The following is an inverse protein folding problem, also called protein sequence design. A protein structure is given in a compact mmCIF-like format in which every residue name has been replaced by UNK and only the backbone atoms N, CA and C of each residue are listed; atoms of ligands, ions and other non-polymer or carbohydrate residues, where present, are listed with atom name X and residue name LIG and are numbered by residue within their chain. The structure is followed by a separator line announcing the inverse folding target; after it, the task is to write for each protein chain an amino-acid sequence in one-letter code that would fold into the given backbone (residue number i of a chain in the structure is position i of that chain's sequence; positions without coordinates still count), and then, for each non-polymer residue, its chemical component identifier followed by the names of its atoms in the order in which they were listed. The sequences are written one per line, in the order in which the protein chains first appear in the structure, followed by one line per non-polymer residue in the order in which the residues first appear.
data_IF_876842534084
#
_entry.id   IF_876842534084
#
_cell.length_a   1.000
_cell.length_b   1.000
_cell.length_c   1.000
_cell.angle_alpha   90.00
_cell.angle_beta   90.00
_cell.angle_gamma   90.00
#
_symmetry.space_group_name_H-M   'P 1'
#
loop_
_entity.id
_entity.type
_entity.pdbx_description
1 polymer ?
#
# COMPACT_ATOMS: atom_id res chain seq x y z
N UNK A 1 -8.84 5.61 -17.92
CA UNK A 1 -9.65 5.16 -17.32
C UNK A 1 -9.99 4.49 -16.18
N UNK A 2 -9.88 3.13 -16.82
CA UNK A 2 -10.08 1.82 -16.05
C UNK A 2 -9.26 2.04 -14.86
N UNK A 3 -7.91 1.96 -14.80
CA UNK A 3 -6.41 1.77 -14.11
C UNK A 3 -6.81 3.19 -12.75
N UNK A 4 -7.61 3.83 -13.02
CA UNK A 4 -8.27 4.83 -12.07
C UNK A 4 -9.31 4.56 -11.25
N UNK A 5 -10.29 3.76 -12.41
CA UNK A 5 -11.37 3.57 -11.44
C UNK A 5 -11.18 2.39 -10.59
N UNK A 6 -10.56 1.29 -11.11
CA UNK A 6 -10.01 -0.11 -10.29
C UNK A 6 -9.15 0.68 -9.36
N UNK A 7 -8.21 1.20 -9.44
CA UNK A 7 -7.36 1.88 -8.22
C UNK A 7 -8.26 2.93 -7.11
N UNK A 8 -9.09 3.48 -7.46
CA UNK A 8 -10.16 4.26 -6.51
C UNK A 8 -10.90 3.57 -5.78
N UNK A 9 -11.66 2.29 -6.67
CA UNK A 9 -11.94 1.11 -5.85
C UNK A 9 -11.99 0.25 -4.79
N UNK A 10 -10.58 -0.34 -5.07
CA UNK A 10 -9.72 -0.79 -4.60
C UNK A 10 -9.38 -0.42 -3.12
N UNK A 11 -8.86 1.24 -3.27
CA UNK A 11 -8.44 1.51 -2.05
C UNK A 11 -9.65 2.17 -1.17
N UNK A 12 -10.49 2.26 -1.88
CA UNK A 12 -11.60 2.15 -0.50
C UNK A 12 -12.57 0.98 -0.07
N UNK A 13 -12.20 -0.28 -0.66
CA UNK A 13 -12.85 -1.14 -0.42
C UNK A 13 -11.34 -1.31 1.02
N UNK A 14 -10.13 -1.35 0.75
CA UNK A 14 -9.27 -1.53 1.75
C UNK A 14 -9.11 -0.23 2.80
N UNK A 15 -9.63 0.53 2.83
CA UNK A 15 -9.46 1.65 3.52
C UNK A 15 -8.52 2.77 3.30
N UNK A 16 -7.50 2.75 2.33
CA UNK A 16 -6.90 3.63 2.27
C UNK A 16 -7.44 4.55 1.09
N UNK A 17 -6.45 5.60 0.53
CA UNK A 17 -6.71 6.74 -0.53
C UNK A 17 -5.81 6.02 -1.56
N UNK A 18 -5.96 6.18 -3.07
CA UNK A 18 -5.29 6.11 -4.17
C UNK A 18 -4.43 7.30 -4.13
N UNK A 19 -4.67 8.58 -4.09
CA UNK A 19 -4.20 9.56 -4.59
C UNK A 19 -2.71 9.54 -3.62
N UNK A 20 -2.90 9.06 -2.20
CA UNK A 20 -2.02 9.31 -1.51
C UNK A 20 -1.27 7.93 -1.62
N UNK A 21 -1.30 6.86 -2.00
CA UNK A 21 -0.58 5.58 -2.23
C UNK A 21 0.02 5.95 -3.48
N UNK A 22 -0.62 6.45 -4.39
CA UNK A 22 0.67 7.01 -5.75
C UNK A 22 1.39 7.23 -5.62
N UNK A 23 1.69 8.71 -5.24
CA UNK A 23 2.45 9.29 -4.55
C UNK A 23 3.59 8.54 -3.79
N UNK A 24 2.70 8.57 -2.68
CA UNK A 24 3.91 7.46 -1.23
C UNK A 24 4.63 6.48 -2.13
N UNK A 25 4.32 5.62 -2.36
CA UNK A 25 4.25 4.71 -3.41
C UNK A 25 5.80 4.87 -4.30
N UNK A 26 5.67 5.89 -5.84
CA UNK A 26 6.35 6.60 -6.24
C UNK A 26 8.05 7.25 -5.09
N UNK A 27 7.75 7.69 -3.93
CA UNK A 27 8.42 7.99 -2.92
C UNK A 27 9.20 7.18 -2.66
N UNK A 28 8.55 6.10 -1.91
CA UNK A 28 9.21 4.77 -1.86
C UNK A 28 10.27 4.08 -3.25
N UNK A 29 10.09 3.89 -4.12
CA UNK A 29 10.69 3.53 -5.28
C UNK A 29 12.47 4.58 -5.91
N UNK A 30 11.97 5.74 -5.75
CA UNK A 30 13.03 6.84 -5.40
C UNK A 30 14.16 6.65 -4.19
N UNK A 31 13.29 5.91 -2.88
CA UNK A 31 13.71 6.70 -1.80
C UNK A 31 14.31 5.21 -0.82
N UNK A 32 14.32 4.25 -1.82
CA UNK A 32 14.23 3.08 -1.00
C UNK A 32 15.66 2.67 0.03
N UNK A 33 14.59 1.86 1.07
CA UNK A 33 15.17 1.76 2.44
C UNK A 33 15.74 2.95 2.84
N UNK A 34 15.53 4.27 2.50
CA UNK A 34 16.16 5.68 3.22
C UNK A 34 15.39 5.63 4.69
N UNK A 35 15.85 6.15 6.00
CA UNK A 35 15.18 5.98 7.14
C UNK A 35 14.18 7.08 7.51
N UNK A 36 14.35 8.01 6.45
CA UNK A 36 13.58 9.52 6.48
C UNK A 36 12.54 9.63 5.63
N UNK A 37 13.20 9.42 4.14
CA UNK A 37 12.35 9.69 3.08
C UNK A 37 11.83 8.56 1.95
N UNK A 38 11.91 7.26 2.68
CA UNK A 38 11.23 6.19 2.15
C UNK A 38 10.09 5.92 3.42
N UNK A 39 8.68 5.97 2.89
CA UNK A 39 7.50 5.95 3.68
C UNK A 39 7.51 4.40 4.09
N UNK A 40 7.55 3.24 3.52
CA UNK A 40 7.24 2.34 3.51
C UNK A 40 8.04 1.56 4.91
N UNK A 41 9.62 1.96 4.60
CA UNK A 41 10.68 1.61 5.25
C UNK A 41 10.19 2.06 7.16
N UNK A 42 9.73 3.63 7.42
CA UNK A 42 8.98 3.84 8.75
C UNK A 42 7.74 2.51 9.09
N UNK A 43 7.04 2.44 7.74
CA UNK A 43 5.86 1.28 7.84
C UNK A 43 6.23 -0.01 8.76
N UNK A 44 7.31 -0.34 7.60
CA UNK A 44 7.77 -1.76 8.46
C UNK A 44 8.91 -1.99 9.52
N UNK A 45 9.48 -0.82 9.94
CA UNK A 45 10.82 -0.99 10.90
C UNK A 45 10.23 -0.46 11.69
N UNK A 46 9.00 0.52 12.23
CA UNK A 46 8.49 0.91 13.73
C UNK A 46 7.67 -0.17 14.02
N UNK A 47 8.21 -0.92 15.05
CA UNK A 47 7.39 -1.26 15.68
C UNK A 47 6.95 -3.15 15.77
N UNK A 48 6.03 -3.63 16.35
CA UNK A 48 5.66 -4.91 16.25
C UNK A 48 5.52 -5.30 14.61
N UNK A 49 5.29 -6.64 14.11
CA UNK A 49 5.25 -7.29 12.56
C UNK A 49 3.55 -7.00 12.49
N UNK A 50 2.85 -6.96 13.40
CA UNK A 50 1.73 -7.83 13.30
C UNK A 50 0.54 -6.11 13.42
N UNK A 51 1.11 -5.15 13.04
CA UNK A 51 0.76 -3.58 13.28
C UNK A 51 0.88 -2.86 12.25
N UNK A 52 1.60 -3.76 11.18
CA UNK A 52 2.24 -2.97 10.19
C UNK A 52 0.59 -2.68 9.15
N UNK A 53 -0.52 -3.05 9.34
CA UNK A 53 -1.77 -2.85 8.54
C UNK A 53 -2.14 -1.75 9.08
N UNK A 54 -2.39 -0.96 10.66
CA UNK A 54 -2.33 0.30 10.79
C UNK A 54 -1.23 0.87 10.82
N UNK A 55 -0.27 0.76 10.57
CA UNK A 55 0.87 1.89 9.94
C UNK A 55 0.63 2.24 8.81
N UNK A 56 0.15 2.04 8.30
CA UNK A 56 0.15 2.66 6.27
C UNK A 56 -0.69 3.84 6.84
N UNK A 57 -1.54 4.30 7.86
CA UNK A 57 -1.77 5.57 7.79
C UNK A 57 -0.93 6.33 8.10
N UNK A 58 0.35 6.24 8.22
CA UNK A 58 1.37 7.33 8.36
C UNK A 58 1.62 7.76 6.88
N UNK A 59 0.87 6.28 5.89
CA UNK A 59 1.19 6.91 4.65
C UNK A 59 0.25 8.67 3.93
N UNK A 60 -0.61 8.72 4.91
CA UNK A 60 -1.21 9.75 5.10
C UNK A 60 -0.80 11.42 5.37
N UNK A 61 -0.33 11.05 6.54
CA UNK A 61 0.85 11.81 6.97
C UNK A 61 1.83 12.09 6.76
N UNK A 62 2.52 11.48 6.08
CA UNK A 62 3.38 11.39 4.84
C UNK A 62 3.15 12.20 4.02
N UNK A 63 2.72 12.30 3.13
CA UNK A 63 1.83 12.67 1.64
C UNK A 63 1.42 14.40 2.21
N UNK A 64 0.21 14.24 3.45
CA UNK A 64 0.56 15.90 3.78
C UNK A 64 1.76 16.36 3.95
N UNK A 65 2.87 15.84 4.90
CA UNK A 65 4.04 16.30 5.35
C UNK A 65 5.21 16.99 4.27
N UNK A 66 4.85 16.00 3.48
CA UNK A 66 5.58 16.51 2.14
C UNK A 66 5.14 17.11 1.18
N UNK A 67 3.73 17.64 1.49
CA UNK A 67 3.17 18.31 0.39
C UNK A 67 3.24 17.53 -0.90
N UNK A 68 2.87 16.11 -1.04
CA UNK A 68 3.25 15.47 -2.71
C UNK A 68 1.74 15.60 -3.25
N UNK A 69 0.62 16.09 -3.10
CA UNK A 69 -0.69 16.62 -3.70
C UNK A 69 -0.30 17.32 -5.23
N UNK A 70 -1.02 16.98 -5.78
CA UNK A 70 -1.93 18.29 -6.58
C UNK A 70 -3.45 18.64 -6.34
N UNK A 71 -3.87 19.83 -6.44
CA UNK A 71 -5.12 20.28 -6.55
C UNK A 71 -6.14 19.19 -6.60
N UNK A 72 -6.17 18.37 -7.42
CA UNK A 72 -7.21 17.56 -8.27
C UNK A 72 -6.94 16.11 -7.20
N UNK A 73 -6.06 15.83 -6.77
CA UNK A 73 -5.30 14.71 -5.72
C UNK A 73 -5.87 14.58 -4.39
N UNK A 74 -5.68 16.27 -4.20
CA UNK A 74 -6.96 16.27 -2.30
C UNK A 74 -7.74 16.46 -3.07
N UNK A 75 -8.65 16.43 -3.53
CA UNK A 75 -9.96 16.57 -4.04
C UNK A 75 -10.75 15.16 -3.75
N UNK A 76 -9.46 14.28 -5.04
CA UNK A 76 -9.99 13.31 -5.10
C UNK A 76 -10.11 12.14 -3.26
N UNK A 77 -8.85 12.37 -2.61
CA UNK A 77 -8.73 11.89 -0.95
C UNK A 77 -10.14 12.18 -0.18
N UNK A 78 -10.53 13.54 -0.55
CA UNK A 78 -11.46 14.02 -0.01
C UNK A 78 -12.73 13.21 -0.41
N UNK A 79 -13.05 13.12 -1.76
CA UNK A 79 -14.36 12.13 -2.02
C UNK A 79 -13.55 10.97 -1.22
N UNK A 80 -13.22 10.69 -1.14
CA UNK A 80 -12.74 9.36 -0.83
C UNK A 80 -12.70 9.05 0.73
N UNK A 81 -12.73 9.70 1.45
CA UNK A 81 -13.03 10.21 2.93
C UNK A 81 -14.16 10.08 3.21
N UNK A 82 -14.46 11.30 2.41
CA UNK A 82 -16.79 11.39 2.74
C UNK A 82 -17.27 9.92 2.16
N UNK A 83 -16.88 9.13 1.41
CA UNK A 83 -17.08 7.58 1.20
C UNK A 83 -17.03 6.78 2.21
N UNK A 84 -15.86 6.91 2.87
CA UNK A 84 -15.84 6.14 3.79
C UNK A 84 -16.15 6.77 5.81
N UNK A 85 -16.38 7.98 5.66
CA UNK A 85 -16.85 8.42 6.97
C UNK A 85 -18.44 8.32 6.98
N UNK A 86 -19.06 8.80 5.83
CA UNK A 86 -21.04 8.24 5.19
C UNK A 86 -21.02 6.85 5.32
N UNK A 87 -20.28 6.25 5.28
CA UNK A 87 -20.57 4.83 5.40
C UNK A 87 -20.68 4.29 6.77
N UNK A 88 -19.72 4.80 7.73
CA UNK A 88 -19.39 4.57 9.15
C UNK A 88 -20.73 5.08 9.57
N UNK A 89 -21.08 6.59 9.52
CA UNK A 89 -22.00 7.15 10.22
C UNK A 89 -23.51 6.58 9.71
N UNK A 90 -23.83 6.07 8.71
CA UNK A 90 -24.98 5.60 8.15
C UNK A 90 -24.73 4.01 9.02
N UNK A 91 -23.89 3.16 9.18
CA UNK A 91 -23.56 2.42 9.87
C UNK A 91 -24.03 2.09 11.33
N UNK A 92 -23.83 3.48 12.14
CA UNK A 92 -24.09 3.75 13.24
C UNK A 92 -25.34 4.00 13.33
N UNK A 93 -26.21 5.23 12.48
CA UNK A 93 -27.53 5.64 12.38
C UNK A 93 -28.64 4.44 12.32
N UNK A 94 -28.26 2.94 11.39
CA UNK A 94 -28.81 2.34 11.08
C UNK A 94 -28.97 1.30 11.48
N UNK A 95 -27.83 0.78 12.43
CA UNK A 95 -27.55 -0.13 13.36
C UNK A 95 -26.53 -1.51 12.28
N UNK A 96 -26.04 -1.02 11.53
CA UNK A 96 -25.20 -2.16 10.52
C UNK A 96 -24.01 -1.79 11.17
N UNK A 97 -23.45 -1.69 12.33
CA UNK A 97 -21.64 -1.45 12.36
C UNK A 97 -21.28 -2.99 12.54
N UNK A 98 -22.25 -3.93 12.87
CA UNK A 98 -21.42 -5.18 12.94
C UNK A 98 -21.04 -6.07 11.67
N UNK A 99 -21.93 -5.92 10.68
CA UNK A 99 -21.86 -5.72 9.16
C UNK A 99 -20.72 -5.10 8.68
N UNK A 100 -20.46 -3.82 8.49
CA UNK A 100 -18.99 -3.06 8.29
C UNK A 100 -18.06 -3.58 8.75
N UNK A 101 -18.10 -4.17 9.84
CA UNK A 101 -16.87 -4.68 10.76
C UNK A 101 -16.48 -6.26 10.51
N UNK A 102 -17.52 -6.90 10.37
CA UNK A 102 -17.28 -8.10 9.99
C UNK A 102 -17.14 -8.39 7.85
N UNK A 103 -17.79 -7.70 7.44
CA UNK A 103 -17.98 -7.87 5.68
C UNK A 103 -16.90 -6.69 5.03
N UNK A 104 -16.65 -5.40 5.47
CA UNK A 104 -15.48 -4.90 5.45
C UNK A 104 -14.40 -4.88 6.32
N UNK A 105 -14.20 -4.10 7.19
CA UNK A 105 -13.03 -3.60 8.15
C UNK A 105 -12.47 -4.79 8.44
N UNK A 106 -12.58 -5.92 8.86
CA UNK A 106 -12.27 -7.24 9.07
C UNK A 106 -11.39 -7.92 8.13
N UNK A 107 -12.24 -7.66 6.87
CA UNK A 107 -11.21 -8.52 5.85
C UNK A 107 -10.35 -7.51 4.82
N UNK A 108 -10.27 -6.41 5.51
CA UNK A 108 -9.47 -5.06 5.00
C UNK A 108 -8.06 -5.56 5.97
N UNK A 109 -8.53 -5.40 6.87
CA UNK A 109 -7.03 -5.27 8.22
C UNK A 109 -6.30 -6.70 7.82
N UNK A 110 -7.18 -7.85 7.52
CA UNK A 110 -6.67 -9.51 7.25
C UNK A 110 -5.56 -8.82 5.99
N UNK A 111 -6.04 -8.03 4.69
CA UNK A 111 -5.37 -7.86 3.47
C UNK A 111 -4.21 -7.49 3.61
N UNK A 112 -4.35 -6.18 4.97
CA UNK A 112 -3.82 -4.81 4.90
C UNK A 112 -2.05 -5.41 5.83
N UNK A 113 -2.68 -6.50 6.88
CA UNK A 113 -1.73 -7.22 7.09
C UNK A 113 -0.78 -7.98 5.99
N UNK A 114 -1.39 -9.14 5.24
CA UNK A 114 -0.70 -9.71 4.31
C UNK A 114 -0.36 -8.91 3.09
N UNK A 115 -0.49 -8.03 2.81
CA UNK A 115 0.01 -7.10 1.72
C UNK A 115 1.36 -6.31 2.66
N UNK A 116 1.44 -5.67 3.75
CA UNK A 116 2.28 -5.00 4.54
C UNK A 116 3.72 -5.83 4.53
N UNK A 117 3.09 -7.95 4.90
CA UNK A 117 4.20 -8.43 5.04
C UNK A 117 4.75 -8.98 3.81
N UNK A 118 3.92 -9.59 2.40
CA UNK A 118 4.40 -9.88 1.50
C UNK A 118 4.95 -9.18 0.36
N UNK A 119 4.27 -7.84 0.73
CA UNK A 119 4.79 -6.91 -0.33
C UNK A 119 5.92 -5.53 -0.04
N UNK A 120 5.50 -5.44 1.29
CA UNK A 120 6.35 -4.39 1.62
C UNK A 120 7.74 -5.33 2.74
N UNK A 121 7.62 -5.58 3.88
CA UNK A 121 8.13 -5.96 4.62
C UNK A 121 9.52 -6.95 4.20
N UNK A 122 8.73 -8.42 4.07
CA UNK A 122 9.73 -8.86 3.10
C UNK A 122 10.33 -8.74 2.49
N UNK A 123 10.35 -8.25 0.80
CA UNK A 123 11.27 -7.76 -0.12
C UNK A 123 11.92 -7.04 0.62
N UNK A 124 11.30 -5.96 1.02
CA UNK A 124 13.07 -5.31 1.84
C UNK A 124 13.86 -5.55 3.03
N UNK A 125 13.64 -6.81 3.95
CA UNK A 125 14.40 -6.85 4.81
C UNK A 125 15.72 -7.47 4.54
N UNK A 126 16.60 -6.80 5.22
CA UNK A 126 17.03 -6.23 6.45
C UNK A 126 16.78 -4.91 6.18
N UNK A 127 16.10 -3.69 5.90
CA UNK A 127 16.23 -3.01 5.49
C UNK A 127 17.78 -1.84 5.11
N UNK A 128 18.66 -2.35 4.56
CA UNK A 128 20.29 -1.70 4.63
C UNK A 128 20.11 -1.33 3.60
N UNK A 129 20.49 -1.85 2.62
CA UNK A 129 20.92 -1.62 1.09
C UNK A 129 19.96 -0.87 0.55
N UNK A 130 20.76 0.66 -0.47
CA UNK A 130 20.19 1.69 -0.80
C UNK A 130 20.66 1.59 -2.39
N UNK A 131 21.42 0.57 -2.54
CA UNK A 131 22.41 -0.13 -4.01
C UNK A 131 20.75 -0.78 -4.63
N UNK A 132 20.28 0.35 -6.12
CA UNK A 132 19.52 -0.36 -6.70
C UNK A 132 19.09 -1.67 -7.10
N UNK A 133 20.62 -2.29 -7.47
CA UNK A 133 20.51 -3.81 -7.82
C UNK A 133 20.04 -4.40 -6.12
N UNK A 134 20.63 -4.39 -5.26
CA UNK A 134 20.02 -5.12 -4.07
C UNK A 134 19.20 -4.66 -2.81
N UNK A 135 18.61 -3.54 -3.26
CA UNK A 135 17.73 -2.87 -2.45
C UNK A 135 16.30 -3.54 -1.51
N UNK A 136 16.19 -4.72 -2.71
CA UNK A 136 14.82 -5.68 -2.69
C UNK A 136 15.67 -6.81 -2.84
N UNK A 137 14.96 -8.03 -2.66
CA UNK A 137 15.08 -9.43 -2.72
C UNK A 137 14.04 -10.12 -3.62
N UNK A 138 14.42 -11.25 -4.52
CA UNK A 138 14.02 -12.14 -5.16
C UNK A 138 13.74 -13.16 -4.68
N UNK A 139 12.34 -14.21 -4.92
CA UNK A 139 12.22 -15.30 -4.17
C UNK A 139 12.03 -16.01 -5.06
N UNK A 140 12.59 -17.07 -6.08
CA UNK A 140 12.38 -17.49 -7.23
C UNK A 140 11.04 -18.69 -6.26
N UNK A 141 9.73 -18.87 -6.83
CA UNK A 141 8.88 -19.43 -6.95
C UNK A 141 8.00 -19.46 -7.56
N UNK A 142 7.35 -20.60 -7.87
CA UNK A 142 6.06 -20.61 -9.23
C UNK A 142 4.93 -20.60 -8.02
N UNK A 143 4.84 -21.24 -6.88
CA UNK A 143 3.67 -20.93 -6.15
C UNK A 143 3.50 -19.88 -5.53
N UNK A 144 4.59 -18.92 -5.22
CA UNK A 144 4.95 -17.41 -4.75
C UNK A 144 3.96 -16.72 -5.89
N UNK A 145 4.32 -16.87 -6.92
CA UNK A 145 4.42 -16.11 -8.04
C UNK A 145 3.23 -16.04 -8.18
N UNK A 146 2.03 -17.20 -7.93
CA UNK A 146 0.78 -17.29 -8.48
C UNK A 146 -0.27 -16.60 -7.31
N UNK A 147 0.42 -16.89 -5.69
CA UNK A 147 0.07 -16.22 -4.66
C UNK A 147 -0.46 -14.98 -4.59
N UNK A 148 1.05 -14.28 -4.87
CA UNK A 148 1.70 -12.79 -4.68
C UNK A 148 1.48 -12.12 -5.95
N UNK A 149 0.74 -12.54 -7.12
CA UNK A 149 1.06 -11.75 -8.28
C UNK A 149 2.33 -11.10 -9.33
N UNK A 150 3.40 -12.15 -8.44
CA UNK A 150 4.43 -12.02 -9.46
C UNK A 150 5.42 -10.97 -7.82
N UNK A 151 4.74 -10.48 -6.81
CA UNK A 151 5.86 -9.65 -6.06
C UNK A 151 6.82 -10.61 -5.01
N UNK A 152 6.94 -11.48 -5.35
CA UNK A 152 8.00 -12.67 -5.05
C UNK A 152 9.21 -12.28 -5.94
N UNK A 153 9.12 -11.28 -7.26
CA UNK A 153 10.33 -10.82 -7.75
C UNK A 153 10.17 -9.19 -7.92
N UNK A 154 10.45 -9.09 -6.18
CA UNK A 154 9.86 -7.41 -6.33
C UNK A 154 11.24 -6.00 -6.60
N UNK A 155 12.39 -7.10 -6.62
CA UNK A 155 13.41 -6.35 -7.30
C UNK A 155 12.95 -5.59 -8.59
N UNK A 156 12.40 -6.23 -9.45
CA UNK A 156 12.16 -6.14 -11.14
C UNK A 156 11.44 -4.78 -11.08
N UNK A 157 9.97 -4.70 -10.86
CA UNK A 157 9.53 -3.06 -10.54
C UNK A 157 10.48 -1.95 -9.73
N UNK A 158 11.55 -2.22 -8.87
CA UNK A 158 12.19 -1.30 -9.18
C UNK A 158 13.06 -0.82 -9.88
N UNK A 159 13.90 -1.82 -10.49
CA UNK A 159 14.85 -1.90 -11.83
C UNK A 159 13.64 -1.24 -13.05
N UNK A 160 12.98 -1.81 -13.28
CA UNK A 160 11.82 -1.67 -14.19
C UNK A 160 10.66 -0.73 -13.68
N UNK A 161 10.25 -0.02 -13.70
CA UNK A 161 8.62 0.25 -12.98
C UNK A 161 8.06 -0.27 -14.57
N UNK A 162 8.23 0.00 -15.45
CA UNK A 162 7.76 -0.06 -16.76
C UNK A 162 6.90 -1.30 -16.89
N UNK A 163 8.09 -2.57 -16.61
CA UNK A 163 7.74 -4.47 -16.75
C UNK A 163 6.25 -4.85 -16.08
N UNK A 164 5.70 -5.21 -16.73
CA UNK A 164 4.13 -5.36 -15.85
C UNK A 164 4.33 -6.77 -15.01
N UNK A 165 3.75 -7.16 -13.47
CA UNK A 165 3.94 -7.70 -12.88
C UNK A 165 3.49 -9.40 -13.55
N UNK A 166 3.09 -9.74 -14.68
CA UNK A 166 2.79 -11.23 -15.27
C UNK A 166 4.11 -11.61 -16.63
N UNK A 167 5.15 -10.42 -16.38
CA UNK A 167 6.28 -10.77 -17.64
C UNK A 167 7.38 -10.75 -16.64
N UNK A 168 7.05 -10.24 -14.94
CA UNK A 168 8.30 -10.85 -14.50
C UNK A 168 9.06 -12.04 -13.96
N UNK A 169 8.51 -13.02 -14.76
CA UNK A 169 9.62 -14.34 -14.88
C UNK A 169 10.20 -14.31 -16.45
N UNK A 170 10.55 -13.71 -17.35
CA UNK A 170 10.36 -13.74 -18.69
C UNK A 170 12.38 -13.43 -18.40
#
# INVERSE_FOLDING_TARGET
WINQAMGHGSAILLGFSFPVFTRVHLQHHIHVNHPKNDPDHIVSTFGPIWLIAPRFFYHEVFFFQRKLWRKYELLQWGIERSIFVTIILAGIKFDFMNLIYNLWFGPALMVGVTLGIFFDYLPHRPFRSRNKWINSRVYPSRFMNFLIMGQNYHLIPHLWPSIPWFEYKL
#
